data_IF_883168596048
#
_entry.id   IF_883168596048
#
_cell.length_a   1.000
_cell.length_b   1.000
_cell.length_c   1.000
_cell.angle_alpha   90.00
_cell.angle_beta   90.00
_cell.angle_gamma   90.00
#
_symmetry.space_group_name_H-M   'P 1'
#
loop_
_entity.id
_entity.type
_entity.pdbx_description
1 polymer ?
#
# COMPACT_ATOMS: atom_id res chain seq x y z
N UNK A 1 -11.53 -3.28 4.60
CA UNK A 1 -10.36 -3.10 3.27
C UNK A 1 -11.11 -4.25 2.72
N UNK A 2 -11.49 -4.00 1.23
CA UNK A 2 -11.39 -4.78 -0.57
C UNK A 2 -10.26 -4.90 -1.08
N UNK A 3 -10.30 -5.50 -1.55
CA UNK A 3 -9.43 -6.35 -2.52
C UNK A 3 -9.28 -5.62 -3.99
N UNK A 4 -8.24 -5.59 -4.72
CA UNK A 4 -8.27 -5.16 -5.89
C UNK A 4 -7.35 -6.10 -6.81
N UNK A 5 -8.05 -6.03 -8.26
CA UNK A 5 -7.21 -7.14 -9.85
C UNK A 5 -6.87 -6.50 -10.55
N UNK A 6 -7.65 -5.33 -10.23
CA UNK A 6 -7.20 -4.11 -12.13
C UNK A 6 -6.83 -2.75 -11.58
N UNK A 7 -6.03 -1.91 -12.18
CA UNK A 7 -6.08 -0.20 -12.20
C UNK A 7 -4.97 -0.38 -11.21
N UNK A 8 -5.01 1.21 -11.02
CA UNK A 8 -3.54 1.58 -10.59
C UNK A 8 -3.64 2.55 -9.12
N UNK A 9 -3.43 2.15 -7.63
CA UNK A 9 -4.17 2.72 -6.59
C UNK A 9 -2.87 3.02 -5.45
N UNK A 10 -3.55 4.10 -4.83
CA UNK A 10 -2.57 4.60 -3.96
C UNK A 10 -2.91 4.80 -2.53
N UNK A 11 -2.07 4.63 -1.49
CA UNK A 11 -2.80 5.15 -0.25
C UNK A 11 -1.28 5.43 0.71
N UNK A 12 -1.48 5.75 1.71
CA UNK A 12 -0.74 5.80 3.29
C UNK A 12 -1.08 5.39 4.28
N UNK A 13 0.16 5.33 5.31
CA UNK A 13 -0.02 4.57 6.23
C UNK A 13 0.71 5.55 7.32
N UNK A 14 0.63 6.36 8.77
CA UNK A 14 1.44 6.39 9.38
C UNK A 14 1.49 5.52 10.36
N UNK A 15 3.00 5.52 10.51
CA UNK A 15 3.83 4.19 12.03
C UNK A 15 3.34 5.42 13.22
N UNK A 16 2.72 4.89 14.00
CA UNK A 16 1.83 5.05 15.52
C UNK A 16 2.86 4.98 16.29
N UNK A 17 3.23 4.17 16.68
CA UNK A 17 4.66 3.18 18.00
C UNK A 17 4.65 1.67 17.93
N UNK A 18 5.72 1.31 18.13
CA UNK A 18 6.18 0.19 18.40
C UNK A 18 7.05 0.10 17.70
N UNK A 19 7.61 -1.59 17.49
CA UNK A 19 9.04 -2.16 16.91
C UNK A 19 8.78 -3.58 16.50
N UNK A 20 9.42 -3.78 15.06
CA UNK A 20 9.11 -4.77 14.66
C UNK A 20 7.35 -5.41 14.02
N UNK A 21 7.40 -4.61 12.82
CA UNK A 21 5.56 -4.97 12.42
C UNK A 21 6.51 -5.38 10.53
N UNK A 22 4.98 -5.88 10.39
CA UNK A 22 5.67 -5.77 8.57
C UNK A 22 4.09 -4.94 8.13
N UNK A 23 4.11 -4.51 6.88
CA UNK A 23 3.28 -3.49 6.42
C UNK A 23 3.50 -3.30 4.53
N UNK A 24 2.38 -3.81 4.32
CA UNK A 24 2.50 -3.69 2.64
C UNK A 24 1.31 -4.21 2.57
N UNK A 25 1.24 -5.71 1.62
CA UNK A 25 0.12 -6.20 0.64
C UNK A 25 0.36 -7.74 0.53
N UNK A 26 -1.01 -8.03 0.96
CA UNK A 26 -1.10 -9.70 0.45
C UNK A 26 -1.81 -9.80 -0.75
N UNK A 27 -1.94 -11.01 -1.19
CA UNK A 27 -2.87 -11.71 -2.29
C UNK A 27 -4.01 -12.15 -1.25
N UNK A 28 -5.68 -12.17 -1.96
CA UNK A 28 -7.08 -11.97 -1.35
C UNK A 28 -6.58 -14.01 -0.33
N UNK A 29 -6.11 -14.44 -1.17
CA UNK A 29 -6.13 -16.46 -0.81
C UNK A 29 -5.03 -16.66 -0.07
N UNK A 30 -4.30 -15.93 0.44
CA UNK A 30 -3.23 -16.42 1.44
C UNK A 30 -3.39 -16.25 2.77
N UNK A 31 -3.56 -17.04 2.79
CA UNK A 31 -3.46 -17.95 4.33
C UNK A 31 -2.71 -17.21 5.59
N UNK A 32 -2.94 -16.35 6.08
CA UNK A 32 -2.06 -15.44 7.27
C UNK A 32 -2.33 -16.69 8.36
N UNK A 33 -1.49 -17.39 8.37
CA UNK A 33 -1.09 -18.31 9.45
C UNK A 33 0.07 -18.09 10.31
N UNK A 34 0.97 -17.39 10.14
CA UNK A 34 2.38 -16.65 10.12
C UNK A 34 2.07 -15.00 10.61
N UNK A 35 2.94 -15.16 11.94
CA UNK A 35 3.25 -13.61 12.54
C UNK A 35 3.23 -12.83 11.52
N UNK A 36 3.89 -12.46 10.39
CA UNK A 36 4.79 -11.82 9.53
C UNK A 36 4.05 -11.46 8.06
N UNK A 37 3.34 -11.71 7.32
CA UNK A 37 2.71 -11.59 6.37
C UNK A 37 3.73 -12.26 5.35
N UNK A 38 3.69 -11.83 4.04
CA UNK A 38 4.59 -12.02 2.99
C UNK A 38 5.31 -13.18 2.75
N UNK A 39 4.31 -14.68 3.17
CA UNK A 39 4.81 -15.59 2.96
C UNK A 39 4.59 -16.15 1.28
N UNK A 40 3.15 -15.94 0.35
CA UNK A 40 3.69 -16.42 -1.25
C UNK A 40 3.77 -15.47 -1.99
N UNK A 41 3.95 -15.67 -3.26
CA UNK A 41 4.36 -14.87 -4.22
C UNK A 41 3.53 -13.79 -4.13
N UNK A 42 2.55 -13.66 -3.94
CA UNK A 42 1.60 -12.65 -4.29
C UNK A 42 1.74 -11.52 -2.97
N UNK A 43 2.11 -11.95 -2.18
CA UNK A 43 2.55 -10.70 -0.71
C UNK A 43 3.45 -10.08 -1.15
N UNK A 44 3.72 -8.46 -0.35
CA UNK A 44 4.85 -7.70 -0.34
C UNK A 44 5.14 -6.84 1.11
N UNK A 45 6.07 -7.63 1.88
CA UNK A 45 5.48 -6.62 2.93
C UNK A 45 7.07 -6.16 3.17
N UNK A 46 7.24 -4.94 3.82
CA UNK A 46 8.30 -4.07 4.13
C UNK A 46 8.67 -4.08 6.06
N UNK A 47 9.19 -5.02 5.67
CA UNK A 47 10.29 -5.29 7.35
C UNK A 47 10.71 -3.81 8.17
N UNK A 48 10.14 -3.70 9.01
CA UNK A 48 10.23 -2.12 10.05
C UNK A 48 11.62 -2.02 10.19
N UNK A 49 12.39 -2.72 10.83
CA UNK A 49 13.83 -2.41 11.13
C UNK A 49 14.77 -2.63 9.98
N UNK A 50 14.69 -3.21 9.05
CA UNK A 50 15.55 -3.21 8.27
C UNK A 50 15.21 -2.46 6.45
N UNK A 51 13.62 -2.54 6.35
CA UNK A 51 13.21 -2.00 5.07
C UNK A 51 13.70 -3.13 4.53
N UNK A 52 13.68 -4.27 4.34
CA UNK A 52 13.83 -5.46 3.10
C UNK A 52 12.19 -5.47 2.98
N UNK A 53 12.36 -6.52 1.69
CA UNK A 53 10.73 -6.40 1.40
C UNK A 53 10.53 -8.23 1.51
N UNK A 54 9.72 -8.19 2.42
CA UNK A 54 9.46 -9.95 2.68
C UNK A 54 8.65 -10.07 1.36
N UNK A 55 8.40 -11.85 0.65
CA UNK A 55 7.59 -11.78 -0.48
C UNK A 55 8.41 -13.59 -0.31
N UNK A 56 7.27 -14.40 -0.79
CA UNK A 56 7.20 -16.08 -1.16
C UNK A 56 8.65 -16.83 0.18
N UNK A 57 8.06 -16.50 1.51
CA UNK A 57 8.76 -16.04 2.56
C UNK A 57 10.33 -15.96 3.07
N UNK A 58 10.69 -14.92 1.80
CA UNK A 58 12.20 -14.72 2.16
C UNK A 58 12.34 -13.22 1.99
N UNK A 59 13.23 -13.03 2.47
CA UNK A 59 13.84 -11.33 2.83
C UNK A 59 14.74 -10.84 1.64
N UNK A 60 14.76 -9.80 1.04
CA UNK A 60 15.39 -9.01 0.02
C UNK A 60 15.73 -7.47 0.67
N UNK A 61 16.76 -7.47 0.14
CA UNK A 61 17.06 -5.66 0.45
C UNK A 61 16.20 -4.76 -0.39
N UNK A 62 15.69 -4.24 -0.07
CA UNK A 62 14.86 -2.75 -0.78
C UNK A 62 14.91 -1.46 -0.13
N UNK A 63 14.67 -0.91 0.41
CA UNK A 63 14.35 0.28 1.29
C UNK A 63 14.82 0.41 2.86
N UNK A 64 15.11 1.40 3.38
CA UNK A 64 15.46 1.67 4.78
C UNK A 64 13.79 1.40 5.70
N UNK A 65 14.87 0.97 7.23
CA UNK A 65 13.71 0.96 8.27
C UNK A 65 12.97 2.63 8.30
N UNK A 66 12.03 2.15 9.04
CA UNK A 66 10.98 3.50 9.27
C UNK A 66 10.35 2.63 10.77
N UNK A 67 10.21 4.51 11.30
CA UNK A 67 9.78 3.95 12.91
C UNK A 67 8.76 5.45 12.92
N UNK A 68 8.75 5.72 14.35
CA UNK A 68 7.37 6.15 14.93
C UNK A 68 7.27 8.01 14.18
N UNK A 69 5.79 7.75 13.58
CA UNK A 69 6.06 9.11 12.94
C UNK A 69 6.24 8.78 11.26
N UNK A 70 7.29 8.04 10.86
CA UNK A 70 7.07 7.88 9.66
C UNK A 70 5.87 7.55 8.76
N UNK A 71 5.62 8.57 7.70
CA UNK A 71 4.28 8.11 6.33
C UNK A 71 5.03 7.11 5.53
N UNK A 72 4.41 6.39 5.14
CA UNK A 72 4.73 5.11 4.40
C UNK A 72 3.88 5.12 2.90
N UNK A 73 4.22 5.80 1.96
CA UNK A 73 3.49 5.92 0.76
C UNK A 73 3.64 4.58 -0.26
N UNK A 74 2.13 3.72 -0.50
CA UNK A 74 2.31 2.30 -0.82
C UNK A 74 1.20 2.91 -2.76
N UNK A 75 2.08 2.68 -3.72
CA UNK A 75 1.56 2.57 -4.81
C UNK A 75 1.50 1.24 -5.45
N UNK A 76 0.41 0.68 -6.24
CA UNK A 76 -0.29 -0.62 -6.95
C UNK A 76 -0.62 -0.54 -7.85
N UNK A 77 0.40 -1.32 -8.47
CA UNK A 77 0.01 -1.32 -10.20
C UNK A 77 -0.96 -2.66 -10.83
N UNK A 78 -2.08 -3.15 -10.61
CA UNK A 78 -2.55 -4.01 -11.09
C UNK A 78 -2.53 -4.10 -12.23
N UNK A 79 -2.39 -3.70 -13.22
CA UNK A 79 -2.71 -3.51 -14.53
C UNK A 79 -1.10 -4.06 -15.14
N UNK A 80 -0.12 -4.17 -14.49
CA UNK A 80 1.56 -4.44 -14.66
C UNK A 80 1.63 -5.34 -13.87
N UNK A 81 1.16 -5.45 -12.39
CA UNK A 81 1.15 -6.81 -11.58
C UNK A 81 2.93 -5.60 -10.82
N UNK A 82 2.72 -4.61 -10.27
CA UNK A 82 3.88 -3.66 -9.45
C UNK A 82 3.42 -3.00 -8.50
N UNK A 83 4.85 -3.34 -7.41
CA UNK A 83 4.43 -2.88 -6.07
C UNK A 83 5.37 -1.84 -5.59
N UNK A 84 5.06 -0.78 -5.33
CA UNK A 84 6.42 0.41 -4.88
C UNK A 84 5.83 0.77 -3.45
N UNK A 85 7.06 1.21 -2.59
CA UNK A 85 6.62 1.63 -1.29
C UNK A 85 7.61 2.63 -0.88
N UNK A 86 6.83 4.15 -0.58
CA UNK A 86 7.70 5.54 -0.12
C UNK A 86 7.80 5.50 1.16
N UNK A 87 8.89 6.10 1.75
CA UNK A 87 8.65 6.46 3.55
C UNK A 87 8.96 8.10 2.84
N UNK A 88 8.33 9.00 3.96
CA UNK A 88 8.36 10.62 3.71
C UNK A 88 8.72 11.10 2.24
N UNK A 89 7.49 10.27 1.25
CA UNK A 89 7.70 11.01 0.11
C UNK A 89 9.17 10.13 -0.84
N UNK A 90 9.96 9.67 -0.78
CA UNK A 90 11.03 9.10 -1.06
C UNK A 90 10.76 7.75 -1.06
N UNK A 91 10.73 7.41 -2.57
CA UNK A 91 10.47 6.16 -3.35
C UNK A 91 11.26 4.92 -3.04
N UNK A 92 11.10 3.96 -2.42
CA UNK A 92 12.31 3.04 -2.54
C UNK A 92 12.78 2.58 -3.37
N UNK A 93 14.35 2.40 -3.39
CA UNK A 93 15.06 1.59 -4.70
C UNK A 93 14.64 2.57 -5.70
N UNK A 94 15.25 3.85 -5.43
CA UNK A 94 14.69 4.54 -6.35
C UNK A 94 13.67 4.31 -7.39
N UNK A 95 12.60 4.30 -7.01
CA UNK A 95 11.58 3.46 -7.38
C UNK A 95 10.89 4.95 -8.27
N UNK A 96 9.97 4.56 -9.29
CA UNK A 96 9.18 5.34 -10.00
C UNK A 96 7.90 4.76 -10.53
N UNK A 97 6.47 5.15 -9.66
CA UNK A 97 5.71 4.42 -10.31
C UNK A 97 4.77 4.98 -11.56
N UNK A 98 4.81 5.92 -11.58
CA UNK A 98 4.34 6.72 -12.49
C UNK A 98 5.06 6.36 -14.18
N UNK A 99 5.93 5.56 -14.17
CA UNK A 99 6.78 5.59 -15.54
C UNK A 99 6.94 3.79 -15.43
N UNK A 100 6.65 3.24 -13.92
CA UNK A 100 6.84 1.84 -13.83
C UNK A 100 8.47 1.26 -13.71
N UNK A 101 9.15 2.06 -13.40
CA UNK A 101 11.04 1.64 -12.93
C UNK A 101 11.21 1.39 -11.54
N UNK A 102 11.92 0.29 -11.09
CA UNK A 102 12.12 -0.18 -10.36
C UNK A 102 11.53 -0.65 -9.44
N UNK A 103 9.99 -0.82 -9.92
CA UNK A 103 9.23 -1.72 -8.52
C UNK A 103 9.77 -2.51 -6.95
N UNK A 104 9.25 -3.22 -5.94
CA UNK A 104 10.19 -3.33 -4.84
C UNK A 104 9.07 -4.77 -4.99
N UNK A 105 7.78 -4.71 -6.35
CA UNK A 105 7.42 -6.40 -6.54
C UNK A 105 7.11 -6.45 -7.70
N UNK A 106 7.14 -7.41 -8.39
CA UNK A 106 6.44 -7.37 -9.51
C UNK A 106 5.45 -9.22 -10.05
N UNK A 107 5.20 -9.14 -10.81
CA UNK A 107 4.20 -10.62 -11.20
C UNK A 107 3.19 -10.68 -10.39
N UNK A 108 2.21 -9.24 -9.58
CA UNK A 108 1.09 -9.62 -9.01
C UNK A 108 0.21 -10.07 -10.07
N UNK A 109 -0.39 -11.21 -10.07
CA UNK A 109 -1.55 -11.54 -10.95
C UNK A 109 -2.75 -12.29 -10.64
N UNK A 110 -2.76 -11.73 -8.95
CA UNK A 110 -4.50 -11.91 -7.92
C UNK A 110 -4.92 -10.73 -7.15
N UNK A 111 -6.16 -10.70 -6.91
CA UNK A 111 -6.40 -9.81 -6.17
C UNK A 111 -6.00 -9.56 -4.72
N UNK A 112 -5.89 -8.34 -4.56
CA UNK A 112 -4.24 -7.62 -3.67
C UNK A 112 -5.05 -6.77 -2.74
N UNK A 113 -4.86 -7.06 -1.49
CA UNK A 113 -5.36 -5.81 -0.68
C UNK A 113 -4.30 -5.32 0.30
N UNK A 114 -4.35 -4.38 0.85
CA UNK A 114 -3.65 -3.53 1.73
C UNK A 114 -3.30 -4.47 3.07
N UNK A 115 -2.08 -4.81 3.56
CA UNK A 115 -2.12 -5.75 5.15
C UNK A 115 -0.99 -4.77 5.86
N UNK A 116 -1.08 -4.93 6.85
CA UNK A 116 -0.10 -5.15 7.82
C UNK A 116 0.07 -6.57 9.05
N UNK A 117 1.09 -6.74 9.07
CA UNK A 117 1.22 -7.59 10.57
C UNK A 117 1.68 -7.24 11.64
N UNK A 118 1.17 -6.36 12.97
CA UNK A 118 1.56 -5.68 13.38
C UNK A 118 2.01 -6.50 15.19
N UNK A 119 3.43 -6.23 15.68
CA UNK A 119 3.81 -7.39 16.58
C UNK A 119 4.23 -6.07 17.63
N UNK A 120 3.76 -6.35 19.00
CA UNK A 120 4.27 -5.64 20.34
C UNK A 120 3.28 -3.86 20.41
N UNK A 121 1.86 -4.54 20.36
CA UNK A 121 1.18 -3.15 20.51
C UNK A 121 1.66 -2.13 19.50
N UNK A 122 2.12 -2.38 17.94
CA UNK A 122 2.37 -1.67 16.81
C UNK A 122 0.82 -1.26 16.30
N UNK A 123 0.88 -0.06 16.16
CA UNK A 123 -0.27 0.46 15.44
C UNK A 123 -0.11 1.49 14.45
N UNK A 124 -1.05 0.98 13.12
CA UNK A 124 -0.71 2.10 11.73
C UNK A 124 -1.97 2.92 11.90
N UNK A 125 -2.04 4.47 11.29
CA UNK A 125 -3.03 5.06 10.90
C UNK A 125 -3.36 5.02 9.28
N UNK A 126 -3.66 4.21 8.89
CA UNK A 126 -4.27 4.56 7.44
C UNK A 126 -4.71 5.37 6.47
N UNK A 127 -4.74 5.89 5.73
CA UNK A 127 -5.33 7.04 4.95
C UNK A 127 -5.39 6.34 3.50
N UNK A 128 -6.92 6.01 2.80
CA UNK A 128 -6.87 5.71 2.00
C UNK A 128 -7.35 6.82 1.56
N UNK A 129 -7.52 8.06 1.63
CA UNK A 129 -7.81 9.17 0.87
C UNK A 129 -8.94 9.71 2.08
N UNK A 130 -9.28 9.25 3.09
CA UNK A 130 -10.10 10.12 4.40
C UNK A 130 -9.77 10.97 5.33
N UNK A 131 -8.57 11.41 5.01
CA UNK A 131 -7.62 12.38 6.35
C UNK A 131 -6.07 12.12 6.24
N UNK A 132 -5.98 13.09 5.67
CA UNK A 132 -4.09 13.76 5.35
C UNK A 132 -3.23 13.74 7.03
N UNK A 133 -4.24 14.09 7.99
CA UNK A 133 -3.68 14.63 9.34
C UNK A 133 -3.62 13.26 9.97
N UNK A 134 -3.78 12.06 9.73
CA UNK A 134 -3.73 10.97 10.07
C UNK A 134 -4.29 11.09 11.87
N UNK A 135 -5.41 11.28 12.12
CA UNK A 135 -6.29 11.94 13.11
C UNK A 135 -5.73 13.12 14.06
N UNK A 136 -4.65 14.20 13.27
CA UNK A 136 -4.23 15.05 13.91
C UNK A 136 -3.08 15.31 13.97
N UNK A 137 -2.51 13.86 14.09
CA UNK A 137 -0.71 13.83 14.45
C UNK A 137 0.21 14.60 13.38
N UNK A 138 -0.84 15.05 11.87
CA UNK A 138 0.15 15.77 11.03
C UNK A 138 -0.57 17.17 10.82
N UNK A 139 0.03 18.23 9.96
CA UNK A 139 -0.62 19.29 9.49
C UNK A 139 -1.20 18.60 8.05
N UNK A 140 -2.73 18.76 7.88
CA UNK A 140 -3.08 19.14 6.44
C UNK A 140 -2.49 19.47 5.32
N UNK A 141 -1.84 18.48 4.40
CA UNK A 141 -1.88 18.97 2.70
C UNK A 141 -2.60 19.11 1.72
N UNK A 142 -3.73 18.13 1.92
CA UNK A 142 -4.44 18.54 0.83
C UNK A 142 -4.24 17.97 0.02
N UNK A 143 -3.46 17.30 -0.72
CA UNK A 143 -3.20 16.49 -2.13
C UNK A 143 -4.68 15.10 -2.19
N UNK A 144 -4.76 15.56 -3.60
CA UNK A 144 -5.60 14.40 -4.24
C UNK A 144 -5.21 13.68 -5.13
N UNK A 145 -6.00 12.34 -6.00
CA UNK A 145 -5.49 11.63 -7.04
C UNK A 145 -6.10 13.08 -8.42
N UNK A 146 -6.05 12.65 -9.27
CA UNK A 146 -6.22 12.99 -10.90
C UNK A 146 -7.83 12.85 -10.55
N UNK A 147 -8.59 12.63 -10.04
CA UNK A 147 -9.89 12.93 -10.45
C UNK A 147 -10.44 13.70 -9.01
N UNK A 148 -9.41 14.36 -8.21
CA UNK A 148 -10.26 15.11 -7.12
C UNK A 148 -10.19 14.41 -6.11
N UNK A 149 -9.89 13.14 -6.23
CA UNK A 149 -10.78 12.10 -4.96
C UNK A 149 -9.43 11.76 -3.88
N UNK A 150 -10.21 11.47 -2.49
CA UNK A 150 -8.95 11.81 -1.59
C UNK A 150 -8.41 12.79 -0.76
N UNK A 151 -8.00 12.75 0.10
CA UNK A 151 -6.96 13.54 0.97
C UNK A 151 -5.61 13.18 0.86
N UNK A 152 -4.72 13.41 0.50
CA UNK A 152 -3.21 12.81 1.23
C UNK A 152 -2.07 13.58 2.02
N UNK A 153 -1.89 13.05 2.50
CA UNK A 153 -0.42 14.08 3.18
C UNK A 153 0.81 14.52 1.56
N UNK A 154 0.90 13.22 1.14
CA UNK A 154 1.92 13.42 -0.37
C UNK A 154 0.97 13.11 -1.55
N UNK A 155 1.23 13.68 -2.88
CA UNK A 155 0.45 13.63 -4.24
C UNK A 155 0.58 12.38 -4.46
N UNK A 156 -0.44 11.73 -4.70
CA UNK A 156 -0.65 10.36 -5.80
C UNK A 156 0.39 10.64 -6.45
N UNK A 157 1.11 9.40 -7.33
CA UNK A 157 1.71 9.31 -8.37
C UNK A 157 0.82 9.58 -9.43
N UNK A 158 1.78 10.09 -10.32
CA UNK A 158 0.28 10.29 -11.53
C UNK A 158 -0.04 8.97 -12.34
N UNK A 159 -1.55 9.18 -12.52
CA UNK A 159 -2.06 7.83 -13.29
C UNK A 159 -2.46 7.17 -12.21
N UNK A 160 -2.40 6.87 -11.04
CA UNK A 160 -2.73 6.48 -9.53
C UNK A 160 -4.20 7.32 -8.89
N UNK A 161 -5.14 6.09 -8.64
CA UNK A 161 -5.89 6.76 -7.61
C UNK A 161 -6.50 6.39 -6.28
N UNK A 162 -7.18 7.33 -5.80
CA UNK A 162 -7.05 6.89 -4.14
C UNK A 162 -7.76 5.50 -4.08
N UNK A 163 -7.62 4.86 -3.18
CA UNK A 163 -8.03 3.74 -2.95
C UNK A 163 -9.08 3.08 -2.19
N UNK A 164 -9.80 3.97 -2.61
CA UNK A 164 -11.28 3.91 -2.42
C UNK A 164 -12.26 3.99 -3.07
N UNK A 165 -13.64 3.71 -2.44
CA UNK A 165 -14.75 2.58 -3.17
C UNK A 165 -15.17 3.61 -4.23
N UNK A 166 -15.76 5.30 -4.31
CA UNK A 166 -15.82 6.04 -5.33
C UNK A 166 -14.83 6.25 -6.64
N UNK A 167 -13.80 5.22 -6.62
CA UNK A 167 -13.05 5.10 -7.84
C UNK A 167 -13.23 3.67 -8.20
N UNK A 168 -13.62 2.90 -7.77
CA UNK A 168 -13.63 1.34 -8.23
C UNK A 168 -14.84 1.70 -9.53
N UNK A 169 -14.89 0.29 -10.27
CA UNK A 169 -16.03 0.81 -11.56
C UNK A 169 -17.54 0.79 -10.73
N UNK A 170 -18.17 0.99 -11.77
CA UNK A 170 -19.34 1.03 -11.24
C UNK A 170 -20.07 -0.46 -11.03
N UNK A 171 -20.71 -1.18 -10.06
CA UNK A 171 -21.10 -2.49 -9.98
C UNK A 171 -22.28 -2.85 -11.43
N UNK A 172 -21.74 -3.31 -12.71
CA UNK A 172 -22.22 -4.36 -13.60
C UNK A 172 -23.50 -4.85 -12.92
N UNK A 173 -24.52 -4.52 -12.57
CA UNK A 173 -25.84 -5.51 -12.48
C UNK A 173 -26.47 -5.78 -13.49
N UNK A 174 -26.32 -7.29 -14.15
CA UNK A 174 -26.76 -7.94 -15.12
C UNK A 174 -28.52 -7.56 -15.22
N UNK A 175 -28.75 -6.79 -16.35
CA UNK A 175 -30.08 -6.34 -16.85
C UNK A 175 -30.67 -8.06 -16.60
N UNK A 176 -31.68 -7.99 -15.52
CA UNK A 176 -32.47 -9.09 -15.46
C UNK A 176 -33.14 -9.22 -16.84
N UNK A 177 -33.13 -10.62 -17.43
CA UNK A 177 -33.78 -10.60 -18.92
C UNK A 177 -35.51 -10.82 -18.29
N UNK A 178 -36.04 -9.68 -19.12
CA UNK A 178 -37.65 -9.28 -18.99
C UNK A 178 -38.29 -10.36 -19.90
#
# INVERSE_FOLDING_TARGET
TFGVDSGKWYWEARVVSGQHSFIGINGYDTKTTADRGGETAQDAMIRQNTGNLRTNGGDSSYGSSYSDGDILGFALDMDNGKFYVAKNNTWFNSGNPANGTNPGKTCLTRRTLAACAPYDNKSFHYNFGQDDTFRGAESSAGNSDSKGRGVFKYAPPSGFLAMCSKNLPDPTVPKGDE
#
